data_IF_276164093599
#
_entry.id   IF_276164093599
#
_cell.length_a   1.000
_cell.length_b   1.000
_cell.length_c   1.000
_cell.angle_alpha   90.00
_cell.angle_beta   90.00
_cell.angle_gamma   90.00
#
_symmetry.space_group_name_H-M   'P 1'
#
loop_
_entity.id
_entity.type
_entity.pdbx_description
1 polymer ?
#
# COMPACT_ATOMS: atom_id res chain seq x y z
N UNK A 1 -35.94 -7.61 40.13
CA UNK A 1 -35.13 -6.45 39.68
C UNK A 1 -33.81 -7.03 39.21
N UNK A 2 -33.11 -8.09 39.32
CA UNK A 2 -31.50 -8.95 38.34
C UNK A 2 -31.95 -8.83 37.33
N UNK A 3 -33.09 -9.54 37.08
CA UNK A 3 -33.02 -9.83 35.63
C UNK A 3 -33.17 -9.00 34.29
N UNK A 4 -33.74 -7.74 35.09
CA UNK A 4 -33.68 -6.75 33.73
C UNK A 4 -32.46 -5.71 34.04
N UNK A 5 -31.58 -6.17 34.82
CA UNK A 5 -30.11 -5.47 35.13
C UNK A 5 -28.90 -6.70 33.87
N UNK A 6 -29.31 -7.83 34.09
CA UNK A 6 -28.69 -8.74 32.93
C UNK A 6 -28.76 -8.45 31.47
N UNK A 7 -30.23 -8.50 30.95
CA UNK A 7 -30.21 -7.98 29.78
C UNK A 7 -29.73 -6.28 29.10
N UNK A 8 -29.78 -5.35 30.51
CA UNK A 8 -29.19 -4.36 29.89
C UNK A 8 -27.79 -4.35 29.90
N UNK A 9 -27.09 -5.38 30.35
CA UNK A 9 -25.67 -5.65 30.22
C UNK A 9 -25.58 -6.36 29.11
N UNK A 10 -26.40 -6.90 28.86
CA UNK A 10 -26.42 -8.03 27.28
C UNK A 10 -26.27 -7.36 25.99
N UNK A 11 -27.11 -5.77 26.19
CA UNK A 11 -27.15 -5.22 25.09
C UNK A 11 -26.42 -4.29 24.86
N UNK A 12 -25.89 -3.37 26.06
CA UNK A 12 -24.26 -2.77 26.29
C UNK A 12 -23.37 -3.86 25.54
N UNK A 13 -23.67 -5.01 25.87
CA UNK A 13 -21.81 -5.60 25.46
C UNK A 13 -22.23 -6.00 24.02
N UNK A 14 -23.91 -5.75 23.23
CA UNK A 14 -23.91 -6.21 21.82
C UNK A 14 -23.79 -5.01 21.27
N UNK A 15 -23.94 -3.66 21.86
CA UNK A 15 -23.46 -2.00 21.41
C UNK A 15 -21.78 -1.67 21.34
N UNK A 16 -21.04 -2.85 22.47
CA UNK A 16 -19.67 -2.57 22.26
C UNK A 16 -19.01 -3.65 21.29
N UNK A 17 -20.20 -4.27 20.10
CA UNK A 17 -19.49 -4.99 19.03
C UNK A 17 -20.35 -4.13 17.66
N UNK A 18 -20.52 -2.87 18.08
CA UNK A 18 -20.22 -1.68 16.68
C UNK A 18 -18.70 -2.40 16.28
N UNK A 19 -18.44 -3.28 15.12
CA UNK A 19 -17.50 -3.30 14.33
C UNK A 19 -17.01 -1.93 13.63
N UNK A 20 -16.22 -1.31 14.48
CA UNK A 20 -15.61 -0.25 13.70
C UNK A 20 -14.23 -0.51 12.69
N UNK A 21 -15.79 -0.55 11.56
CA UNK A 21 -15.26 -0.66 10.12
C UNK A 21 -14.00 0.24 9.87
N UNK A 22 -13.01 -0.68 9.71
CA UNK A 22 -11.96 -0.21 9.37
C UNK A 22 -11.92 0.42 8.27
N UNK A 23 -10.88 1.65 8.03
CA UNK A 23 -10.68 2.13 6.39
C UNK A 23 -9.71 1.58 5.33
N UNK A 24 -9.68 1.22 4.37
CA UNK A 24 -8.65 0.83 3.54
C UNK A 24 -8.51 1.58 2.04
N UNK A 25 -7.10 2.01 2.28
CA UNK A 25 -6.55 2.73 0.71
C UNK A 25 -5.50 1.93 0.18
N UNK A 26 -5.46 1.94 -0.63
CA UNK A 26 -4.21 1.89 -1.89
C UNK A 26 -3.70 2.22 -2.94
N UNK A 27 -2.58 2.14 -3.06
CA UNK A 27 -1.74 2.65 -4.60
C UNK A 27 -2.26 2.00 -5.63
N UNK A 28 -2.37 2.87 -6.72
CA UNK A 28 -2.69 2.02 -8.09
C UNK A 28 -1.98 1.40 -8.65
N UNK A 29 -2.31 0.26 -9.64
CA UNK A 29 -1.58 -0.69 -10.16
C UNK A 29 -0.41 -0.29 -11.07
N UNK A 30 0.74 -0.95 -11.01
CA UNK A 30 1.62 -0.39 -11.87
C UNK A 30 1.35 -0.33 -12.89
N UNK A 31 1.22 1.33 -13.83
CA UNK A 31 1.16 1.42 -15.27
C UNK A 31 1.93 1.34 -16.02
N UNK A 32 2.61 -0.06 -15.74
CA UNK A 32 3.96 -0.26 -16.81
C UNK A 32 3.89 -1.81 -17.13
N UNK A 33 4.17 -2.02 -18.31
CA UNK A 33 4.34 -3.16 -18.72
C UNK A 33 4.55 -4.34 -17.86
N UNK A 34 4.65 -5.52 -17.43
CA UNK A 34 5.43 -6.22 -16.57
C UNK A 34 5.06 -7.64 -17.51
N UNK A 35 5.65 -8.63 -16.75
CA UNK A 35 5.63 -10.07 -16.88
C UNK A 35 4.76 -10.76 -16.32
N UNK A 36 3.74 -11.25 -16.82
CA UNK A 36 2.48 -11.98 -16.09
C UNK A 36 2.70 -13.53 -16.76
N UNK A 37 2.61 -14.30 -15.41
CA UNK A 37 2.98 -15.90 -15.62
C UNK A 37 1.47 -16.51 -14.77
N UNK A 38 1.85 -17.41 -16.02
CA UNK A 38 0.68 -18.81 -16.05
C UNK A 38 1.06 -19.50 -15.78
N UNK A 39 -0.04 -20.24 -14.86
CA UNK A 39 0.11 -21.43 -13.88
C UNK A 39 1.19 -22.66 -14.53
N UNK A 40 1.14 -22.74 -15.44
CA UNK A 40 1.89 -23.59 -16.35
C UNK A 40 3.35 -23.32 -16.77
N UNK A 41 3.98 -22.12 -16.27
CA UNK A 41 5.22 -21.62 -16.17
C UNK A 41 5.40 -21.05 -17.76
N UNK A 42 4.24 -20.30 -18.45
CA UNK A 42 4.52 -19.59 -19.86
C UNK A 42 4.42 -18.11 -19.27
N UNK A 43 5.13 -16.98 -20.11
CA UNK A 43 4.73 -15.65 -19.93
C UNK A 43 4.48 -14.80 -20.72
N UNK A 44 3.86 -14.02 -21.01
CA UNK A 44 3.57 -12.75 -21.50
C UNK A 44 3.96 -11.37 -21.14
N UNK A 45 3.64 -10.35 -21.59
CA UNK A 45 3.94 -8.99 -21.18
C UNK A 45 2.30 -8.46 -21.40
N UNK A 46 2.25 -7.80 -20.24
CA UNK A 46 0.69 -7.28 -20.09
C UNK A 46 0.88 -5.95 -19.43
N UNK A 47 -0.51 -5.06 -18.95
CA UNK A 47 0.18 -3.46 -18.40
C UNK A 47 -1.25 -3.76 -17.22
N UNK A 48 -0.92 -4.31 -15.98
CA UNK A 48 -2.12 -4.17 -14.87
C UNK A 48 -2.77 -2.91 -14.87
N UNK A 49 -4.01 -2.73 -14.88
CA UNK A 49 -4.81 -2.05 -14.74
C UNK A 49 -6.08 -2.52 -13.92
N UNK A 50 -6.36 -0.95 -12.60
CA UNK A 50 -6.78 -1.53 -11.28
C UNK A 50 -5.96 -0.45 -10.63
N UNK A 51 -6.89 -0.92 -9.71
CA UNK A 51 -7.00 -1.02 -7.80
C UNK A 51 -6.76 -1.89 -6.72
N UNK A 52 -6.91 -1.53 -5.44
CA UNK A 52 -7.37 -2.41 -4.67
C UNK A 52 -8.88 -3.30 -4.67
N UNK A 53 -9.55 -2.29 -5.21
CA UNK A 53 -11.13 -3.07 -5.34
C UNK A 53 -11.68 -3.80 -6.54
N UNK A 54 -11.12 -3.43 -8.03
CA UNK A 54 -11.15 -4.00 -8.74
C UNK A 54 -9.81 -4.20 -9.88
N UNK A 55 -9.18 -4.97 -10.12
CA UNK A 55 -7.75 -5.12 -10.98
C UNK A 55 -8.02 -6.32 -11.93
N UNK A 56 -7.57 -5.93 -13.11
CA UNK A 56 -7.15 -6.66 -14.48
C UNK A 56 -5.76 -6.54 -14.98
N UNK A 57 -6.02 -6.85 -16.22
CA UNK A 57 -4.52 -6.27 -17.04
C UNK A 57 -4.96 -6.18 -18.33
N UNK A 58 -4.04 -5.86 -19.11
CA UNK A 58 -4.45 -5.89 -20.68
C UNK A 58 -3.08 -5.83 -21.52
N UNK A 59 -3.27 -6.79 -22.44
CA UNK A 59 -2.18 -7.56 -22.92
C UNK A 59 -1.51 -6.36 -23.93
N UNK A 60 -0.58 -6.74 -24.69
CA UNK A 60 -0.01 -6.13 -25.55
C UNK A 60 -0.37 -6.12 -26.65
N UNK A 61 -1.72 -6.53 -27.40
CA UNK A 61 -2.74 -6.14 -28.47
C UNK A 61 -4.14 -5.37 -27.77
N UNK A 62 -4.19 -4.73 -26.38
CA UNK A 62 -4.68 -4.12 -25.86
C UNK A 62 -6.10 -4.90 -25.62
N UNK A 63 -6.06 -6.45 -25.49
CA UNK A 63 -7.02 -6.69 -24.74
C UNK A 63 -7.36 -7.01 -23.44
N UNK A 64 -8.20 -6.85 -22.89
CA UNK A 64 -8.55 -7.10 -21.42
C UNK A 64 -8.47 -8.41 -21.01
N UNK A 65 -7.61 -8.81 -20.11
CA UNK A 65 -7.51 -9.97 -19.33
C UNK A 65 -7.92 -9.96 -17.70
N UNK A 66 -7.91 -10.92 -17.28
CA UNK A 66 -8.33 -11.45 -15.67
C UNK A 66 -8.04 -12.76 -15.50
N UNK A 67 -7.68 -13.01 -14.15
CA UNK A 67 -7.17 -14.09 -13.64
C UNK A 67 -8.19 -14.91 -13.25
N UNK A 68 -8.49 -16.25 -13.94
CA UNK A 68 -9.94 -16.74 -13.31
C UNK A 68 -9.55 -17.95 -11.79
N UNK A 69 -10.21 -18.24 -11.05
CA UNK A 69 -9.80 -18.92 -9.79
C UNK A 69 -9.14 -20.32 -9.65
N UNK A 70 -8.41 -20.40 -11.05
CA UNK A 70 -7.70 -21.38 -10.88
C UNK A 70 -5.90 -20.53 -11.09
N UNK A 71 -5.88 -19.00 -11.01
CA UNK A 71 -4.87 -18.39 -11.06
C UNK A 71 -4.47 -18.08 -13.07
N UNK A 72 -5.41 -18.60 -13.77
CA UNK A 72 -4.85 -18.43 -15.45
C UNK A 72 -5.18 -16.93 -15.84
N UNK A 73 -4.45 -16.70 -16.36
CA UNK A 73 -5.00 -15.46 -17.21
C UNK A 73 -5.44 -15.52 -18.25
N UNK A 74 -6.63 -15.63 -17.98
CA UNK A 74 -7.91 -15.10 -19.17
C UNK A 74 -8.46 -13.99 -19.93
N UNK A 75 -8.63 -14.26 -21.29
CA UNK A 75 -9.42 -12.44 -21.88
C UNK A 75 -10.48 -12.74 -21.01
N UNK A 76 -11.05 -11.60 -20.67
CA UNK A 76 -11.97 -10.65 -20.27
C UNK A 76 -12.91 -10.94 -20.99
N UNK A 77 -14.62 -10.75 -20.41
CA UNK A 77 -15.82 -10.12 -21.13
C UNK A 77 -16.41 -9.55 -19.91
N UNK A 78 -17.09 -8.92 -20.64
CA UNK A 78 -18.02 -7.69 -19.87
C UNK A 78 -19.43 -8.60 -19.62
N UNK A 79 -19.91 -8.56 -18.40
CA UNK A 79 -20.92 -8.73 -17.78
C UNK A 79 -21.58 -8.20 -16.21
N UNK A 80 -22.59 -7.94 -16.41
CA UNK A 80 -23.23 -6.42 -15.94
C UNK A 80 -22.38 -5.30 -15.53
N UNK A 81 -21.76 -4.94 -16.32
CA UNK A 81 -20.60 -3.89 -16.44
C UNK A 81 -19.55 -4.10 -15.51
N UNK A 82 -19.30 -5.70 -15.06
CA UNK A 82 -18.07 -5.58 -14.74
C UNK A 82 -17.17 -6.65 -15.46
N UNK A 83 -15.66 -6.77 -15.43
CA UNK A 83 -15.20 -7.79 -16.31
C UNK A 83 -14.93 -8.97 -15.31
N UNK A 84 -15.06 -10.22 -16.64
CA UNK A 84 -15.15 -11.50 -15.98
C UNK A 84 -14.45 -12.56 -16.74
N UNK A 85 -13.84 -13.46 -16.12
CA UNK A 85 -13.07 -14.49 -16.39
C UNK A 85 -13.78 -15.49 -17.78
N UNK A 86 -12.82 -15.60 -18.81
CA UNK A 86 -13.71 -16.55 -19.47
C UNK A 86 -13.10 -17.72 -19.70
N UNK A 87 -12.91 -18.91 -20.17
CA UNK A 87 -12.23 -20.06 -20.47
C UNK A 87 -11.22 -19.70 -21.92
N UNK A 88 -11.27 -18.71 -22.12
CA UNK A 88 -10.38 -18.53 -23.20
C UNK A 88 -8.78 -17.62 -22.72
N UNK A 89 -7.82 -18.73 -22.72
CA UNK A 89 -6.56 -18.10 -22.01
C UNK A 89 -5.76 -17.24 -22.77
N UNK A 90 -5.42 -16.32 -22.29
CA UNK A 90 -4.91 -15.36 -22.81
C UNK A 90 -3.03 -15.88 -23.39
N UNK A 91 -2.42 -15.08 -24.31
CA UNK A 91 -0.93 -15.60 -25.01
C UNK A 91 -1.26 -17.41 -25.64
N UNK A 92 -2.29 -17.79 -25.67
CA UNK A 92 -2.49 -19.22 -26.19
C UNK A 92 -3.69 -18.94 -27.09
N UNK A 93 -4.92 -18.24 -27.32
CA UNK A 93 -6.15 -18.77 -28.18
C UNK A 93 -6.30 -17.31 -28.52
N UNK A 94 -7.08 -17.06 -30.13
CA UNK A 94 -7.31 -15.91 -30.84
C UNK A 94 -8.27 -14.88 -29.63
N UNK A 95 -7.92 -14.21 -29.43
CA UNK A 95 -9.33 -12.76 -28.76
C UNK A 95 -10.63 -12.90 -29.46
N UNK A 96 -11.48 -13.62 -29.50
CA UNK A 96 -12.82 -12.86 -30.18
C UNK A 96 -13.32 -11.89 -29.72
N UNK A 97 -12.96 -10.89 -28.28
CA UNK A 97 -13.38 -9.73 -27.72
C UNK A 97 -13.18 -8.21 -28.36
N UNK A 98 -13.59 -6.87 -27.97
CA UNK A 98 -13.14 -5.97 -27.99
C UNK A 98 -12.10 -5.47 -27.41
N UNK A 99 -10.96 -5.01 -27.99
CA UNK A 99 -9.92 -3.92 -27.18
C UNK A 99 -10.36 -3.01 -26.02
N UNK A 100 -9.68 -2.74 -25.15
CA UNK A 100 -9.62 -1.65 -23.89
C UNK A 100 -11.02 -1.79 -23.36
N UNK A 101 -11.94 -3.35 -23.63
CA UNK A 101 -12.88 -3.61 -22.60
C UNK A 101 -12.69 -2.88 -20.85
N UNK A 102 -13.40 -2.16 -20.63
CA UNK A 102 -12.95 -1.53 -19.23
C UNK A 102 -14.77 -1.93 -18.23
N UNK A 103 -14.78 -2.36 -17.46
CA UNK A 103 -15.73 -2.28 -16.58
C UNK A 103 -16.47 -0.95 -16.02
N UNK A 104 -17.49 -0.89 -16.15
CA UNK A 104 -18.40 0.48 -16.21
C UNK A 104 -17.89 1.24 -14.57
N UNK A 105 -18.27 2.31 -14.58
CA UNK A 105 -18.03 3.23 -13.03
C UNK A 105 -18.86 2.60 -12.10
N UNK A 106 -20.43 2.47 -13.11
CA UNK A 106 -21.42 2.30 -11.62
C UNK A 106 -21.30 0.93 -11.52
N UNK A 107 -21.13 0.17 -12.00
CA UNK A 107 -21.30 -1.43 -11.72
C UNK A 107 -19.84 -1.82 -10.63
N UNK A 108 -18.50 -0.72 -11.08
CA UNK A 108 -17.32 -1.00 -10.17
C UNK A 108 -17.72 -0.50 -8.56
N UNK A 109 -18.54 0.74 -8.34
CA UNK A 109 -19.19 1.84 -7.22
C UNK A 109 -19.77 1.00 -6.41
N UNK A 110 -21.05 -0.44 -7.12
CA UNK A 110 -21.94 -1.15 -6.63
C UNK A 110 -21.51 -1.92 -5.55
N UNK A 111 -20.54 -2.93 -6.19
CA UNK A 111 -19.24 -3.74 -4.96
C UNK A 111 -19.58 -3.35 -3.49
N UNK A 112 -19.96 -4.64 -2.90
CA UNK A 112 -20.44 -4.01 -1.26
C UNK A 112 -19.15 -3.44 -0.69
N UNK A 113 -17.95 -3.52 -1.28
CA UNK A 113 -16.77 -2.67 -0.04
C UNK A 113 -16.78 -1.26 -0.80
N UNK A 114 -16.87 -1.00 -2.04
CA UNK A 114 -16.81 -0.20 -3.18
C UNK A 114 -18.07 1.02 -2.47
N UNK A 115 -19.18 1.02 -2.14
CA UNK A 115 -20.71 2.15 -2.33
C UNK A 115 -19.60 3.38 -0.91
N UNK A 116 -19.01 3.02 0.22
CA UNK A 116 -18.47 3.90 1.36
C UNK A 116 -17.17 4.88 0.66
N UNK A 117 -16.88 5.02 -0.85
CA UNK A 117 -15.61 5.69 -1.21
C UNK A 117 -15.55 6.86 -1.72
N UNK A 118 -14.55 7.53 -2.05
CA UNK A 118 -14.35 9.07 -1.72
C UNK A 118 -15.07 9.16 -3.68
N UNK A 119 -15.34 8.65 -4.33
CA UNK A 119 -15.82 9.19 -5.62
C UNK A 119 -16.97 9.20 -5.27
N UNK A 120 -18.00 9.07 -4.30
CA UNK A 120 -19.33 9.38 -4.34
C UNK A 120 -18.91 10.71 -2.97
N UNK A 121 -17.67 11.05 -2.62
CA UNK A 121 -17.85 12.26 -1.53
C UNK A 121 -17.89 13.59 -2.43
N UNK A 122 -18.57 14.42 -1.83
CA UNK A 122 -18.93 15.75 -2.84
C UNK A 122 -18.05 16.76 -2.68
N UNK A 123 -18.00 17.28 -4.03
CA UNK A 123 -17.12 18.34 -4.49
C UNK A 123 -16.18 19.24 -2.95
N UNK A 124 -17.22 19.46 -2.39
CA UNK A 124 -16.72 20.43 -0.83
C UNK A 124 -16.03 19.65 0.31
N UNK A 125 -16.45 18.20 0.30
CA UNK A 125 -15.55 17.62 1.11
C UNK A 125 -14.09 17.20 0.50
N UNK A 126 -13.74 17.32 -0.73
CA UNK A 126 -12.58 16.99 -1.67
C UNK A 126 -11.92 18.28 -1.32
N UNK A 127 -12.41 19.68 -1.57
CA UNK A 127 -11.58 20.97 -0.98
C UNK A 127 -11.73 20.75 0.29
N UNK A 128 -12.19 20.10 1.30
CA UNK A 128 -12.07 20.47 2.93
C UNK A 128 -10.77 19.76 3.10
N UNK A 129 -10.43 18.51 2.16
CA UNK A 129 -9.52 17.77 2.54
C UNK A 129 -8.40 18.48 1.70
N UNK A 130 -8.31 19.17 1.15
CA UNK A 130 -7.34 20.30 0.60
C UNK A 130 -6.67 20.93 1.57
N UNK A 131 -7.73 22.18 1.88
CA UNK A 131 -7.00 22.59 3.27
C UNK A 131 -7.20 22.20 4.73
N UNK A 132 -7.79 21.08 4.67
CA UNK A 132 -7.19 19.86 5.92
C UNK A 132 -5.54 19.58 5.89
N UNK A 133 -5.28 19.75 4.99
CA UNK A 133 -3.40 19.10 4.27
C UNK A 133 -2.62 20.43 4.59
N UNK A 134 -3.48 21.66 4.00
CA UNK A 134 -2.24 22.67 3.89
C UNK A 134 -2.44 23.40 5.15
N UNK A 135 -3.46 23.03 6.08
CA UNK A 135 -3.55 24.37 7.35
C UNK A 135 -3.57 23.16 8.65
N UNK A 136 -4.11 21.80 8.49
CA UNK A 136 -4.24 20.64 9.16
C UNK A 136 -5.49 20.64 9.48
N UNK A 137 -5.82 19.73 10.15
CA UNK A 137 -7.78 18.82 10.29
C UNK A 137 -8.10 19.74 10.99
N UNK A 138 -8.87 20.71 10.56
CA UNK A 138 -9.23 21.88 10.96
C UNK A 138 -8.67 23.39 11.04
N UNK A 139 -7.74 23.35 10.22
CA UNK A 139 -6.84 24.43 9.99
C UNK A 139 -7.55 25.83 8.71
N UNK A 140 -7.33 26.60 8.75
CA UNK A 140 -7.71 27.63 7.61
C UNK A 140 -6.18 28.49 7.32
N UNK A 141 -6.61 28.83 6.15
CA UNK A 141 -5.54 30.25 5.59
C UNK A 141 -4.81 30.99 6.34
N UNK A 142 -6.01 31.35 6.81
CA UNK A 142 -6.40 32.60 8.18
C UNK A 142 -5.80 32.02 10.04
N UNK A 143 -5.99 31.07 9.76
CA UNK A 143 -5.60 29.92 11.02
C UNK A 143 -4.98 28.58 11.14
N UNK A 144 -4.05 28.52 10.50
CA UNK A 144 -3.53 26.90 10.08
C UNK A 144 -2.91 26.34 11.37
N UNK A 145 -4.23 26.04 12.55
CA UNK A 145 -4.76 25.08 13.50
C UNK A 145 -4.27 23.53 13.20
N UNK A 146 -2.92 23.05 13.02
CA UNK A 146 -3.16 21.84 13.00
C UNK A 146 -2.00 21.13 11.85
N UNK A 147 -1.16 21.76 11.00
CA UNK A 147 -0.84 21.32 9.97
C UNK A 147 0.35 20.37 10.70
N UNK A 148 0.67 19.06 10.11
CA UNK A 148 1.50 18.09 11.09
C UNK A 148 2.98 19.02 10.72
N UNK A 149 3.31 18.98 12.12
CA UNK A 149 4.59 19.66 12.26
C UNK A 149 5.37 19.63 12.95
N UNK A 150 6.64 19.58 13.44
CA UNK A 150 8.00 18.48 13.52
C UNK A 150 7.94 17.76 12.93
N UNK A 151 8.38 17.12 14.40
CA UNK A 151 8.59 15.27 13.82
C UNK A 151 7.87 14.66 15.02
N UNK A 152 7.62 13.86 13.67
CA UNK A 152 6.85 12.85 13.78
C UNK A 152 7.17 11.37 14.06
N UNK A 153 6.30 10.36 14.93
CA UNK A 153 6.85 8.85 15.05
C UNK A 153 6.37 8.20 14.18
N UNK A 154 7.03 7.23 13.63
CA UNK A 154 6.68 6.24 13.16
C UNK A 154 8.02 4.88 12.74
N UNK A 155 7.54 3.46 13.14
CA UNK A 155 8.34 2.49 13.03
C UNK A 155 8.02 1.55 11.79
N UNK A 156 8.91 1.04 11.48
CA UNK A 156 8.88 -0.20 10.70
C UNK A 156 8.86 -1.64 11.14
N UNK A 157 8.06 -2.85 10.50
CA UNK A 157 8.14 -3.63 11.39
C UNK A 157 8.75 -4.84 10.03
N UNK A 158 8.95 -5.40 9.93
CA UNK A 158 10.04 -6.65 8.94
C UNK A 158 9.38 -7.70 9.04
N UNK A 159 8.17 -8.00 8.63
CA UNK A 159 7.31 -9.40 8.27
C UNK A 159 7.64 -10.38 7.45
N UNK A 160 8.39 -11.83 7.91
CA UNK A 160 8.45 -12.86 6.80
C UNK A 160 7.87 -14.05 7.01
N UNK A 161 7.91 -14.34 5.34
CA UNK A 161 6.56 -15.46 5.52
C UNK A 161 7.19 -17.09 5.79
N UNK A 162 6.21 -18.11 5.95
CA UNK A 162 7.32 -19.41 6.05
C UNK A 162 7.84 -20.06 5.01
N UNK A 163 7.31 -19.40 3.88
CA UNK A 163 7.89 -19.99 2.45
C UNK A 163 8.52 -19.07 1.52
N UNK A 164 9.11 -17.89 2.21
CA UNK A 164 9.33 -16.81 1.44
C UNK A 164 10.22 -15.57 2.44
N UNK A 165 11.34 -15.87 2.25
CA UNK A 165 12.30 -14.55 3.01
C UNK A 165 12.54 -12.84 2.38
N UNK A 166 12.80 -12.42 3.33
CA UNK A 166 13.59 -11.14 2.90
C UNK A 166 14.84 -11.43 2.05
N UNK A 167 14.72 -11.10 0.73
CA UNK A 167 15.99 -11.68 0.23
C UNK A 167 17.12 -10.37 -0.14
N UNK A 168 18.04 -9.84 0.82
CA UNK A 168 19.47 -9.02 0.29
C UNK A 168 20.16 -10.02 -0.40
N UNK A 169 20.44 -9.71 -1.23
CA UNK A 169 21.49 -10.18 -2.39
C UNK A 169 23.15 -10.39 -2.07
N UNK A 170 23.22 -11.87 -2.32
CA UNK A 170 24.71 -12.55 -1.87
C UNK A 170 25.43 -12.86 -3.20
N UNK A 171 26.39 -12.58 -3.42
CA UNK A 171 27.76 -12.57 -4.73
C UNK A 171 27.15 -13.76 -5.26
N UNK A 172 26.30 -14.72 -5.35
CA UNK A 172 26.58 -15.91 -5.94
C UNK A 172 25.29 -16.15 -7.19
N UNK A 173 24.37 -15.40 -6.80
CA UNK A 173 23.53 -15.36 -7.60
C UNK A 173 23.19 -14.92 -8.84
N UNK A 174 23.20 -15.28 -9.94
CA UNK A 174 23.47 -14.49 -11.22
C UNK A 174 22.09 -13.66 -11.45
N UNK A 175 22.81 -12.62 -12.64
CA UNK A 175 21.60 -11.47 -12.40
C UNK A 175 20.98 -12.05 -13.65
N UNK A 176 19.17 -12.42 -13.35
CA UNK A 176 18.45 -13.14 -14.43
C UNK A 176 17.89 -13.90 -13.82
N UNK A 177 17.98 -14.26 -12.62
CA UNK A 177 17.50 -15.55 -11.67
C UNK A 177 16.72 -15.25 -10.23
N UNK A 178 16.59 -13.97 -10.19
CA UNK A 178 15.83 -13.18 -8.90
C UNK A 178 14.88 -12.62 -9.54
N UNK A 179 13.59 -13.31 -9.16
CA UNK A 179 11.67 -12.96 -9.61
C UNK A 179 11.52 -11.13 -9.36
N UNK A 180 12.60 -10.83 -8.61
CA UNK A 180 12.70 -9.30 -7.94
C UNK A 180 13.75 -8.34 -7.69
N UNK A 181 13.93 -8.31 -8.91
CA UNK A 181 15.48 -7.91 -9.15
C UNK A 181 15.83 -6.49 -9.46
N UNK A 182 15.13 -5.87 -8.25
CA UNK A 182 15.69 -4.10 -8.26
C UNK A 182 16.34 -3.96 -6.86
N UNK A 183 16.82 -4.42 -6.37
CA UNK A 183 17.52 -4.01 -5.01
C UNK A 183 19.17 -4.16 -5.17
N UNK A 184 19.96 -2.94 -4.67
CA UNK A 184 21.52 -2.67 -4.81
C UNK A 184 22.29 -3.54 -4.65
N UNK A 185 23.07 -4.18 -5.32
CA UNK A 185 24.10 -5.61 -4.53
C UNK A 185 25.04 -5.11 -4.02
N UNK A 186 25.30 -6.01 -2.38
CA UNK A 186 25.95 -5.63 -1.94
C UNK A 186 27.31 -7.20 -1.63
N UNK A 187 28.41 -6.70 -2.46
CA UNK A 187 29.41 -7.12 -2.36
C UNK A 187 29.80 -7.44 -1.29
N UNK A 188 29.81 -6.97 0.09
CA UNK A 188 30.27 -7.15 1.46
C UNK A 188 29.44 -7.51 2.50
N UNK A 189 28.15 -7.81 2.21
CA UNK A 189 27.30 -7.98 3.07
C UNK A 189 27.74 -9.61 3.09
N UNK A 190 28.59 -9.64 4.41
CA UNK A 190 28.51 -11.04 4.96
C UNK A 190 27.00 -11.27 5.79
N UNK A 191 26.96 -13.00 6.08
CA UNK A 191 26.16 -13.95 6.14
C UNK A 191 24.63 -13.03 6.83
N UNK A 192 25.06 -11.71 7.20
CA UNK A 192 24.20 -10.99 7.85
C UNK A 192 22.96 -10.48 7.40
N UNK A 193 21.85 -10.92 6.31
CA UNK A 193 21.00 -10.05 5.76
C UNK A 193 20.10 -9.33 6.52
N UNK A 194 20.14 -10.01 7.70
CA UNK A 194 18.97 -9.27 8.72
C UNK A 194 19.23 -7.77 9.08
N UNK A 195 20.71 -7.33 9.16
CA UNK A 195 21.15 -6.17 9.40
C UNK A 195 20.85 -5.14 7.86
N UNK A 196 21.35 -6.00 6.85
CA UNK A 196 21.18 -4.68 5.75
C UNK A 196 19.86 -4.40 5.14
N UNK A 197 19.16 -5.18 5.58
CA UNK A 197 17.39 -5.26 5.52
C UNK A 197 16.74 -4.54 6.28
N UNK A 198 17.25 -4.18 7.87
CA UNK A 198 17.08 -3.14 8.56
C UNK A 198 17.68 -1.57 8.62
N UNK A 199 18.53 -1.84 7.69
CA UNK A 199 19.46 -0.55 7.63
C UNK A 199 18.78 0.30 6.30
N UNK A 200 18.19 -0.81 5.24
CA UNK A 200 18.20 -0.18 3.76
C UNK A 200 16.59 0.47 3.95
N UNK A 201 15.60 -0.21 4.97
CA UNK A 201 14.64 0.56 5.06
C UNK A 201 14.76 1.44 6.19
N UNK A 202 15.26 1.35 7.03
CA UNK A 202 15.88 2.61 8.17
C UNK A 202 16.55 3.73 7.09
N UNK A 203 16.97 3.47 6.13
CA UNK A 203 17.17 4.85 5.20
C UNK A 203 16.41 4.98 4.42
N UNK A 204 15.59 4.20 3.51
CA UNK A 204 14.32 5.07 2.83
C UNK A 204 13.17 5.52 3.63
N UNK A 205 12.86 5.22 4.82
CA UNK A 205 12.44 5.52 5.32
C UNK A 205 12.30 6.90 6.36
N UNK A 206 13.97 6.95 7.23
CA UNK A 206 14.25 7.45 7.85
C UNK A 206 15.55 8.41 7.57
N UNK A 207 16.67 7.90 7.00
CA UNK A 207 18.63 7.79 6.50
C UNK A 207 18.50 9.68 7.10
N UNK A 208 17.42 10.72 6.75
CA UNK A 208 17.98 12.06 7.18
C UNK A 208 17.02 12.54 8.09
N UNK A 209 16.42 11.93 9.32
CA UNK A 209 15.90 12.38 9.99
C UNK A 209 16.17 13.11 10.81
N UNK A 210 17.53 12.93 11.33
CA UNK A 210 18.19 13.48 12.70
C UNK A 210 18.48 14.54 12.05
N UNK A 211 18.63 15.24 11.05
CA UNK A 211 18.96 16.49 10.43
C UNK A 211 18.47 16.71 8.47
N UNK A 212 17.43 16.74 8.78
CA UNK A 212 16.36 16.34 7.62
C UNK A 212 17.70 17.35 6.16
N UNK A 213 17.65 16.97 5.26
CA UNK A 213 18.30 18.13 3.82
C UNK A 213 17.61 17.68 2.84
N UNK A 214 17.74 18.77 2.15
CA UNK A 214 17.39 18.40 0.70
C UNK A 214 18.35 18.56 0.06
N UNK A 215 19.29 17.25 -0.68
CA UNK A 215 19.80 16.72 -1.63
C UNK A 215 19.90 17.95 -2.36
N UNK A 216 21.59 18.05 -2.99
CA UNK A 216 21.14 18.86 -4.24
C UNK A 216 20.31 17.63 -5.06
N UNK A 217 19.94 18.16 -6.68
CA UNK A 217 19.59 17.64 -7.80
C UNK A 217 19.82 16.16 -8.21
N UNK A 218 21.35 15.57 -7.25
CA UNK A 218 21.23 14.17 -7.06
C UNK A 218 21.25 13.31 -6.44
N UNK A 219 20.49 13.71 -5.08
CA UNK A 219 19.92 12.15 -4.07
C UNK A 219 18.78 12.00 -4.12
N UNK A 220 18.06 10.98 -4.24
CA UNK A 220 16.76 10.67 -3.53
C UNK A 220 17.10 10.51 -2.39
N UNK A 221 16.04 11.02 -1.70
CA UNK A 221 16.24 11.39 -0.01
C UNK A 221 15.11 10.32 0.49
N UNK A 222 15.14 9.71 1.65
CA UNK A 222 13.95 8.91 1.95
C UNK A 222 12.59 9.41 2.38
N UNK A 223 11.61 8.89 2.22
CA UNK A 223 9.96 9.24 2.57
C UNK A 223 10.24 10.57 3.92
N UNK A 224 11.20 10.37 4.63
CA UNK A 224 11.07 11.83 5.86
C UNK A 224 11.64 12.84 4.73
N UNK A 225 12.38 13.03 4.14
CA UNK A 225 12.93 13.91 3.54
C UNK A 225 11.90 14.57 2.37
N UNK A 226 10.75 13.42 1.78
CA UNK A 226 10.26 13.47 0.94
C UNK A 226 9.24 14.07 1.27
N UNK A 227 8.20 14.42 2.66
CA UNK A 227 7.86 14.74 3.67
C UNK A 227 7.94 16.22 3.70
N UNK A 228 8.94 16.05 4.36
CA UNK A 228 10.38 17.40 5.07
C UNK A 228 10.22 18.05 3.82
N UNK A 229 10.26 18.24 2.62
CA UNK A 229 10.65 19.07 1.23
C UNK A 229 8.57 19.54 0.96
N UNK A 230 8.49 18.27 0.77
CA UNK A 230 6.56 18.39 0.55
C UNK A 230 5.84 19.62 1.99
N UNK A 231 6.42 19.40 2.75
CA UNK A 231 5.50 20.44 4.39
C UNK A 231 5.88 21.70 3.99
N UNK A 232 7.20 22.10 3.06
CA UNK A 232 8.32 23.53 3.35
C UNK A 232 8.83 23.12 4.63
N UNK A 233 9.50 22.36 4.92
CA UNK A 233 10.85 21.94 6.35
C UNK A 233 9.96 22.31 6.90
N UNK A 234 8.47 22.01 7.29
CA UNK A 234 7.57 21.82 8.31
C UNK A 234 7.52 20.44 8.99
N UNK A 235 7.50 19.32 8.23
CA UNK A 235 7.15 17.98 8.87
C UNK A 235 7.87 16.74 8.40
N UNK A 236 8.59 16.22 9.57
CA UNK A 236 9.46 14.17 9.28
C UNK A 236 9.02 13.75 10.20
N UNK A 237 9.76 12.50 9.50
CA UNK A 237 9.46 11.11 10.51
C UNK A 237 10.64 10.82 11.04
N UNK A 238 10.22 10.48 12.49
CA UNK A 238 11.99 9.62 12.54
C UNK A 238 10.91 8.23 13.35
N UNK A 239 11.59 7.00 13.25
CA UNK A 239 11.73 5.50 14.12
C UNK A 239 12.26 5.03 13.87
N UNK A 240 12.09 3.15 14.14
CA UNK A 240 12.86 2.58 14.45
C UNK A 240 12.56 1.57 13.42
N UNK A 241 13.23 0.32 13.20
CA UNK A 241 13.12 -0.43 11.91
C UNK A 241 13.40 -2.10 12.96
N UNK A 242 12.56 -2.96 12.87
CA UNK A 242 12.50 -4.17 13.69
C UNK A 242 13.63 -4.98 13.17
N UNK A 243 13.99 -6.13 13.83
CA UNK A 243 14.51 -7.02 13.31
C UNK A 243 13.97 -8.23 12.67
N UNK A 244 14.00 -8.79 11.49
CA UNK A 244 12.58 -9.48 10.67
C UNK A 244 11.98 -10.50 12.15
N UNK A 245 10.64 -10.59 11.57
CA UNK A 245 9.93 -11.41 12.08
C UNK A 245 9.40 -12.68 11.47
N UNK A 246 9.93 -13.57 12.14
CA UNK A 246 9.13 -15.19 11.55
C UNK A 246 7.79 -15.07 12.02
N UNK A 247 6.81 -14.91 10.96
CA UNK A 247 5.22 -14.59 11.21
C UNK A 247 4.87 -16.28 11.13
N UNK A 248 5.61 -17.44 10.58
CA UNK A 248 4.97 -18.55 10.31
C UNK A 248 3.83 -18.55 9.28
N UNK A 249 3.25 -18.06 8.51
CA UNK A 249 2.30 -17.62 7.65
C UNK A 249 3.00 -17.95 6.53
N UNK A 250 2.58 -18.80 5.68
CA UNK A 250 2.68 -18.49 4.26
C UNK A 250 2.53 -17.36 3.24
N UNK A 251 3.11 -16.93 2.34
CA UNK A 251 2.51 -15.93 1.44
C UNK A 251 1.19 -15.81 0.82
N UNK A 252 0.36 -17.24 0.58
CA UNK A 252 -0.32 -16.80 0.06
C UNK A 252 -1.74 -16.68 1.24
N UNK A 253 -1.23 -17.45 2.30
CA UNK A 253 -2.35 -17.73 3.46
C UNK A 253 -2.19 -15.88 4.50
N UNK A 254 -1.50 -14.76 3.64
CA UNK A 254 -0.69 -13.64 4.25
C UNK A 254 -2.03 -12.76 3.84
N UNK A 255 -3.17 -13.18 2.50
CA UNK A 255 -3.77 -12.72 1.75
C UNK A 255 -5.21 -12.62 2.34
N UNK A 256 -5.66 -11.58 2.36
CA UNK A 256 -7.57 -11.78 2.60
C UNK A 256 -8.36 -11.01 1.20
N UNK A 257 -9.16 -10.93 1.07
CA UNK A 257 -10.43 -10.26 -0.21
C UNK A 257 -9.53 -9.12 -0.56
N UNK A 258 -9.43 -8.78 -1.85
CA UNK A 258 -9.39 -7.80 -2.54
C UNK A 258 -7.57 -7.77 -2.38
N UNK A 259 -7.16 -8.63 -2.19
CA UNK A 259 -5.47 -7.98 -1.69
C UNK A 259 -4.58 -7.78 -0.77
N UNK A 260 -6.07 -7.44 0.41
CA UNK A 260 -5.87 -6.76 2.07
C UNK A 260 -4.80 -8.19 2.70
N UNK A 261 -4.22 -7.30 3.54
CA UNK A 261 -3.09 -7.99 4.38
C UNK A 261 -4.11 -8.76 5.32
N UNK A 262 -3.69 -10.19 5.61
CA UNK A 262 -4.74 -11.22 6.46
C UNK A 262 -4.13 -10.80 8.00
N UNK A 263 -5.20 -10.68 8.86
CA UNK A 263 -4.89 -10.68 10.52
C UNK A 263 -4.07 -11.74 11.01
N UNK A 264 -4.19 -12.59 10.29
CA UNK A 264 -3.11 -13.98 9.87
C UNK A 264 -1.45 -13.81 10.25
N UNK A 265 -1.52 -12.83 9.59
CA UNK A 265 -0.36 -11.96 9.08
C UNK A 265 0.30 -10.59 9.95
N UNK A 266 -0.36 -10.10 10.05
CA UNK A 266 -0.11 -9.23 10.72
C UNK A 266 0.22 -8.76 12.15
N UNK A 267 -0.72 -10.16 12.34
CA UNK A 267 -0.91 -10.39 13.95
C UNK A 267 0.11 -10.77 14.20
N UNK A 268 0.99 -12.15 13.97
CA UNK A 268 2.35 -12.25 14.53
C UNK A 268 3.59 -11.43 14.25
N UNK A 269 3.44 -11.02 13.14
CA UNK A 269 4.09 -9.66 12.88
C UNK A 269 4.20 -8.76 13.78
N UNK A 270 3.48 -8.38 14.43
CA UNK A 270 3.45 -7.22 15.20
C UNK A 270 3.43 -7.60 16.84
N UNK A 271 3.41 -9.11 16.72
CA UNK A 271 3.41 -9.51 18.38
C UNK A 271 5.49 -10.29 18.22
N UNK A 272 5.47 -10.68 17.30
CA UNK A 272 7.15 -10.87 17.18
C UNK A 272 8.25 -9.19 17.64
N UNK A 273 7.44 -8.56 16.85
CA UNK A 273 8.72 -7.51 16.35
C UNK A 273 8.23 -6.36 18.52
N UNK A 274 7.44 -6.65 18.85
CA UNK A 274 7.14 -6.23 20.40
C UNK A 274 8.09 -5.76 21.43
N UNK A 275 9.23 -6.48 21.48
CA UNK A 275 10.01 -6.40 22.45
C UNK A 275 11.01 -5.41 21.58
N UNK A 276 11.10 -4.42 20.45
CA UNK A 276 12.49 -4.42 19.87
C UNK A 276 11.39 -2.90 19.31
N UNK A 277 10.32 -2.72 19.55
CA UNK A 277 9.36 -1.61 18.87
C UNK A 277 8.58 -0.76 19.55
N UNK A 278 9.52 0.39 19.79
CA UNK A 278 8.44 1.39 21.00
C UNK A 278 7.28 1.83 20.38
N UNK A 279 6.11 1.59 20.49
CA UNK A 279 4.69 1.60 19.63
C UNK A 279 4.21 3.18 20.31
N UNK A 280 4.86 3.85 21.29
CA UNK A 280 4.54 5.17 21.73
C UNK A 280 5.31 6.57 22.06
N UNK A 281 6.56 5.82 21.00
CA UNK A 281 7.80 6.62 21.27
C UNK A 281 8.03 8.07 21.92
N UNK A 282 7.24 8.86 21.54
CA UNK A 282 6.79 10.15 22.19
C UNK A 282 6.15 10.10 23.76
N UNK A 283 5.86 8.92 23.71
CA UNK A 283 5.04 8.84 25.28
C UNK A 283 3.93 9.62 25.38
N UNK A 284 2.84 9.39 24.49
CA UNK A 284 1.86 10.58 24.19
C UNK A 284 -0.01 9.72 24.51
N UNK A 285 0.91 8.15 24.55
CA UNK A 285 -0.55 7.29 25.09
C UNK A 285 -1.40 6.97 24.00
N UNK A 286 -0.86 6.89 22.42
CA UNK A 286 -1.42 6.78 21.33
C UNK A 286 -0.40 6.08 20.50
N UNK A 287 -0.90 5.06 19.94
CA UNK A 287 0.41 4.44 19.47
C UNK A 287 0.50 4.97 17.94
N UNK A 288 2.00 5.40 17.63
CA UNK A 288 2.60 6.23 16.60
C UNK A 288 2.01 5.00 14.92
N UNK A 289 2.58 5.75 14.41
CA UNK A 289 2.01 5.32 12.76
C UNK A 289 3.07 3.57 12.64
N UNK A 290 3.02 2.74 11.77
CA UNK A 290 3.29 1.92 11.42
C UNK A 290 2.88 1.28 9.99
N UNK A 291 4.84 1.29 9.48
CA UNK A 291 4.35 0.44 8.53
C UNK A 291 5.24 -1.22 8.35
N UNK A 292 4.28 -2.26 8.34
CA UNK A 292 4.45 -3.52 7.96
C UNK A 292 4.99 -3.76 6.89
N UNK A 293 6.51 -4.31 6.61
CA UNK A 293 7.20 -4.62 5.12
C UNK A 293 6.95 -6.45 4.91
N UNK A 294 6.58 -6.82 4.36
CA UNK A 294 6.54 -8.43 3.45
C UNK A 294 7.70 -8.78 2.43
N UNK A 295 8.08 -9.66 2.53
CA UNK A 295 8.80 -10.05 1.92
C UNK A 295 8.37 -10.05 0.28
N UNK A 296 9.12 -9.91 -0.76
CA UNK A 296 9.12 -10.03 -2.46
C UNK A 296 8.14 -8.98 -2.87
N UNK A 297 6.99 -8.83 -3.98
CA UNK A 297 6.31 -7.65 -4.52
C UNK A 297 5.27 -7.59 -3.85
N UNK A 298 4.59 -6.20 -4.28
CA UNK A 298 3.51 -6.14 -3.97
C UNK A 298 2.56 -6.61 -5.02
N UNK A 299 0.92 -6.85 -5.08
CA UNK A 299 0.39 -7.51 -6.12
C UNK A 299 0.06 -6.50 -7.30
N UNK A 300 -0.44 -4.80 -6.67
CA UNK A 300 0.28 -4.16 -8.05
C UNK A 300 0.94 -3.77 -8.40
N UNK A 301 1.98 -4.77 -8.60
CA UNK A 301 2.96 -4.28 -9.47
C UNK A 301 3.16 -6.21 -9.89
N UNK A 302 3.18 -6.90 -9.36
CA UNK A 302 3.37 -8.71 -9.69
C UNK A 302 1.93 -8.84 -10.72
N UNK A 303 0.71 -8.62 -10.36
CA UNK A 303 -0.28 -9.45 -10.35
C UNK A 303 -0.47 -10.95 -10.00
N UNK A 304 0.27 -11.25 -9.14
CA UNK A 304 -0.12 -12.74 -8.72
C UNK A 304 -1.11 -12.33 -7.29
N UNK A 305 -2.28 -12.72 -7.13
CA UNK A 305 -3.20 -13.06 -6.20
C UNK A 305 -2.52 -13.29 -4.53
N UNK A 306 -1.01 -13.88 -4.41
CA UNK A 306 -0.84 -14.45 -3.41
C UNK A 306 -0.32 -13.38 -2.85
N UNK A 307 0.34 -12.70 -3.90
CA UNK A 307 0.99 -11.07 -2.86
C UNK A 307 0.04 -9.98 -2.17
N UNK A 308 0.24 -9.00 -1.15
CA UNK A 308 -0.54 -8.47 -0.50
C UNK A 308 -0.50 -7.27 -1.46
N UNK A 309 -1.58 -6.62 -1.59
CA UNK A 309 -1.43 -5.36 -2.04
C UNK A 309 -0.68 -4.24 -1.09
N UNK A 310 -0.66 -3.42 -1.38
CA UNK A 310 0.12 -1.89 -0.70
C UNK A 310 -0.95 -1.61 -0.22
N UNK A 311 -1.25 -1.14 0.63
CA UNK A 311 -2.07 -0.60 1.53
C UNK A 311 -2.19 0.43 3.05
N UNK A 312 -3.09 1.53 2.78
CA UNK A 312 -2.95 2.03 4.33
C UNK A 312 -4.51 1.64 4.96
N UNK A 313 -4.38 1.18 6.00
CA UNK A 313 -5.35 1.01 6.87
C UNK A 313 -5.94 1.97 8.15
N UNK A 314 -6.97 2.33 8.57
CA UNK A 314 -7.20 2.42 9.94
C UNK A 314 -8.22 1.56 10.11
N UNK A 315 -8.23 1.07 11.66
CA UNK A 315 -9.02 0.30 12.37
C UNK A 315 -8.44 0.34 14.06
N UNK A 316 -8.52 -1.27 14.07
CA UNK A 316 -8.07 -2.05 15.30
C UNK A 316 -6.68 -3.26 15.50
N UNK A 317 -5.49 -3.18 15.27
CA UNK A 317 -5.10 -3.91 15.00
C UNK A 317 -4.54 -4.39 16.32
N UNK A 318 -4.85 -4.24 16.97
CA UNK A 318 -4.26 -4.99 18.30
C UNK A 318 -4.01 -4.08 19.52
N UNK A 319 -3.42 -4.16 20.75
CA UNK A 319 -2.84 -3.26 21.97
C UNK A 319 -1.81 -3.97 22.11
N UNK A 320 -0.38 -3.36 21.99
CA UNK A 320 0.74 -3.46 22.67
C UNK A 320 1.42 -2.45 23.79
N UNK A 321 2.37 -2.90 24.58
CA UNK A 321 2.39 -1.93 25.86
C UNK A 321 1.32 -1.01 26.38
N UNK A 322 0.75 -1.44 26.23
CA UNK A 322 -0.87 -0.77 26.30
C UNK A 322 -1.35 0.71 25.98
N UNK A 323 -0.95 0.75 24.47
CA UNK A 323 -1.32 1.26 23.30
C UNK A 323 -2.40 0.66 22.59
N UNK A 324 -2.98 1.06 22.00
CA UNK A 324 -3.91 0.62 20.88
C UNK A 324 -3.55 1.14 19.29
N UNK A 325 -2.91 -0.05 18.69
CA UNK A 325 -2.42 0.32 17.07
C UNK A 325 -3.78 0.59 16.09
N UNK A 326 -3.94 1.56 15.69
CA UNK A 326 -5.18 2.10 15.12
C UNK A 326 -4.92 2.17 13.72
N UNK A 327 -3.39 2.42 13.50
CA UNK A 327 -3.14 2.63 12.27
C UNK A 327 -1.82 1.88 11.64
N UNK A 328 -2.55 1.33 10.08
CA UNK A 328 -1.35 0.17 9.77
C UNK A 328 -1.23 0.31 8.63
N UNK A 329 0.24 0.51 8.03
CA UNK A 329 0.78 0.59 6.42
C UNK A 329 1.00 -0.49 6.04
N UNK A 330 1.13 -1.55 4.95
CA UNK A 330 1.75 -2.84 4.58
C UNK A 330 2.13 -2.48 2.73
N UNK A 331 3.22 -2.58 3.19
CA UNK A 331 4.24 -2.51 1.62
C UNK A 331 5.29 -3.56 1.52
N UNK A 332 5.22 -3.89 0.32
CA UNK A 332 6.42 -5.03 0.14
C UNK A 332 7.66 -4.47 0.07
N UNK A 333 8.87 -5.46 0.35
CA UNK A 333 10.35 -5.23 -0.08
C UNK A 333 10.47 -4.71 -0.78
N UNK A 334 9.79 -4.53 -2.57
CA UNK A 334 10.21 -4.50 -3.62
C UNK A 334 9.35 -2.99 -3.74
N UNK A 335 8.86 -2.33 -2.90
CA UNK A 335 7.85 -1.06 -3.25
C UNK A 335 9.47 0.01 -2.93
N UNK A 336 9.00 1.15 -3.90
CA UNK A 336 10.06 2.24 -3.76
C UNK A 336 9.60 3.49 -3.30
N UNK A 337 10.09 4.59 -3.22
CA UNK A 337 9.84 5.89 -2.34
C UNK A 337 8.50 5.98 -2.23
N UNK A 338 7.88 5.45 -3.92
CA UNK A 338 6.69 6.32 -3.70
C UNK A 338 5.70 5.55 -3.19
N UNK A 339 5.73 4.36 -3.13
CA UNK A 339 4.66 3.07 -2.79
C UNK A 339 4.56 3.64 -1.42
N UNK A 340 5.32 4.07 -0.66
CA UNK A 340 5.51 3.95 0.77
C UNK A 340 4.95 5.63 1.32
N UNK A 341 5.66 6.38 0.57
CA UNK A 341 5.04 7.71 0.29
C UNK A 341 3.60 7.95 0.02
N UNK A 342 3.01 6.93 -0.89
CA UNK A 342 1.43 7.48 -1.49
C UNK A 342 0.41 6.49 -0.14
N UNK A 343 1.05 5.66 0.46
CA UNK A 343 0.27 5.06 1.72
C UNK A 343 0.15 5.40 3.24
N UNK A 344 1.43 6.44 3.21
CA UNK A 344 1.82 6.99 4.27
C UNK A 344 0.58 8.75 4.33
N UNK A 345 0.53 8.75 2.87
CA UNK A 345 -0.05 10.12 2.45
C UNK A 345 -1.82 10.09 2.51
N UNK A 346 -2.33 8.72 2.98
CA UNK A 346 -3.74 8.48 3.38
C UNK A 346 -3.51 8.78 5.12
N UNK A 347 -2.93 8.49 5.88
CA UNK A 347 -2.45 8.57 7.41
C UNK A 347 -2.50 9.80 7.52
N UNK A 348 -2.07 10.73 6.60
CA UNK A 348 -2.18 12.26 7.25
C UNK A 348 -3.44 12.87 6.50
N UNK A 349 -4.77 11.99 6.29
CA UNK A 349 -5.70 12.52 5.44
C UNK A 349 -6.29 12.15 4.00
N UNK A 350 -5.21 12.34 3.70
CA UNK A 350 -5.15 12.27 1.83
C UNK A 350 -6.07 10.95 1.23
N UNK A 351 -6.60 11.20 0.14
CA UNK A 351 -7.50 10.32 -0.64
C UNK A 351 -6.56 9.95 -1.53
N UNK A 352 -7.14 9.13 -2.17
CA UNK A 352 -6.63 8.39 -3.55
C UNK A 352 -7.39 9.26 -4.82
N UNK A 353 -7.13 9.59 -5.76
CA UNK A 353 -7.45 10.59 -6.98
C UNK A 353 -7.15 9.96 -7.88
N UNK A 354 -6.42 9.10 -8.57
CA UNK A 354 -6.91 8.22 -9.67
C UNK A 354 -8.78 7.48 -9.81
N UNK A 355 -8.51 7.55 -11.34
CA UNK A 355 -9.96 6.57 -11.34
C UNK A 355 -10.28 5.38 -11.13
N UNK A 356 -11.15 5.13 -9.68
CA UNK A 356 -12.15 4.30 -9.96
C UNK A 356 -12.98 3.56 -10.37
N UNK A 357 -13.15 4.44 -11.44
CA UNK A 357 -14.60 3.89 -12.53
C UNK A 357 -13.85 3.69 -13.79
N UNK A 358 -12.05 3.64 -14.04
CA UNK A 358 -11.52 2.78 -15.00
C UNK A 358 -11.94 3.51 -16.39
N UNK A 359 -12.49 4.72 -16.45
CA UNK A 359 -12.78 5.64 -17.68
C UNK A 359 -11.29 6.51 -18.37
N UNK A 360 -10.77 6.85 -17.35
CA UNK A 360 -9.27 7.56 -17.83
C UNK A 360 -8.11 7.76 -16.44
N UNK A 361 -7.68 8.66 -16.25
CA UNK A 361 -6.62 8.96 -15.48
C UNK A 361 -6.25 10.38 -15.04
N UNK A 362 -6.96 10.71 -13.76
CA UNK A 362 -7.38 12.18 -14.16
C UNK A 362 -6.46 13.39 -13.30
N UNK A 363 -5.41 12.76 -12.73
CA UNK A 363 -4.31 13.33 -12.45
C UNK A 363 -3.28 12.69 -13.03
N UNK A 364 -3.16 11.37 -13.36
CA UNK A 364 -1.97 10.75 -13.68
C UNK A 364 -0.37 11.42 -12.80
N UNK A 365 0.68 10.99 -13.83
CA UNK A 365 2.09 11.45 -13.24
C UNK A 365 2.19 12.70 -12.06
N UNK A 366 1.03 13.61 -12.33
CA UNK A 366 0.97 14.68 -11.47
C UNK A 366 0.82 14.86 -10.22
N UNK A 367 0.48 13.67 -9.80
CA UNK A 367 -0.09 13.73 -8.29
C UNK A 367 0.46 11.97 -7.59
N UNK A 368 1.03 12.48 -6.51
CA UNK A 368 1.04 11.29 -5.87
C UNK A 368 -0.05 10.68 -5.53
N UNK A 369 -1.44 10.72 -5.18
CA UNK A 369 -2.23 10.11 -5.14
C UNK A 369 -2.83 9.56 -6.29
N UNK A 370 -2.38 9.34 -7.03
CA UNK A 370 -3.24 8.82 -8.64
C UNK A 370 -1.25 8.06 -9.20
N UNK A 371 -1.11 8.04 -10.63
CA UNK A 371 0.31 7.52 -11.14
C UNK A 371 1.82 8.14 -10.68
N UNK A 372 1.44 9.17 -9.90
CA UNK A 372 2.72 9.99 -9.56
C UNK A 372 3.51 9.49 -8.37
N UNK A 373 2.84 8.18 -7.66
CA UNK A 373 3.99 7.68 -7.27
C UNK A 373 4.50 6.22 -7.76
N UNK A 374 4.71 6.38 -9.06
CA UNK A 374 5.02 5.49 -9.95
C UNK A 374 5.93 6.46 -10.67
N UNK A 375 6.07 6.85 -10.64
CA UNK A 375 7.35 8.66 -11.41
C UNK A 375 8.91 7.92 -11.13
N UNK A 376 9.44 8.26 -12.03
CA UNK A 376 11.11 7.87 -12.16
C UNK A 376 11.34 6.67 -13.14
N UNK A 377 12.22 6.33 -13.10
CA UNK A 377 12.64 5.44 -13.98
C UNK A 377 12.65 3.70 -13.56
N UNK A 378 12.81 3.25 -12.08
CA UNK A 378 12.56 1.75 -12.05
C UNK A 378 11.10 1.76 -11.45
N UNK A 379 10.43 3.20 -11.64
CA UNK A 379 9.19 3.55 -11.16
C UNK A 379 8.42 3.24 -9.16
N UNK A 380 8.38 4.67 -9.03
CA UNK A 380 8.10 4.66 -7.89
C UNK A 380 9.64 5.60 -7.21
N UNK A 381 10.74 5.50 -7.70
CA UNK A 381 12.17 5.89 -7.38
C UNK A 381 11.89 7.49 -7.21
N UNK A 382 11.05 8.11 -7.88
CA UNK A 382 11.10 9.88 -8.01
C UNK A 382 9.27 10.03 -7.99
N UNK A 383 8.81 9.66 -6.92
CA UNK A 383 7.14 10.14 -7.03
C UNK A 383 7.03 11.55 -7.21
N UNK A 384 5.94 11.92 -7.55
CA UNK A 384 5.24 13.05 -7.58
C UNK A 384 4.87 13.76 -6.54
N UNK A 385 5.34 14.99 -5.85
CA UNK A 385 4.54 15.81 -4.76
C UNK A 385 2.68 15.31 -5.15
N UNK A 386 2.05 15.53 -3.82
CA UNK A 386 0.34 14.97 -3.78
C UNK A 386 -0.37 15.97 -4.83
N UNK A 387 -0.12 17.13 -5.94
CA UNK A 387 -0.50 17.78 -6.63
C UNK A 387 -0.87 19.22 -6.01
N UNK A 388 -1.04 20.46 -6.62
CA UNK A 388 -1.54 21.71 -6.15
C UNK A 388 -2.84 22.01 -5.58
N UNK A 389 -3.86 20.66 -6.65
CA UNK A 389 -5.12 20.61 -6.03
C UNK A 389 -5.53 20.02 -4.57
N UNK A 390 -4.31 19.41 -4.44
CA UNK A 390 -4.53 18.84 -2.43
C UNK A 390 -3.90 19.97 -1.86
N UNK A 391 -3.81 21.04 -2.44
CA UNK A 391 -2.98 22.15 -1.94
C UNK A 391 -4.12 23.61 -2.03
#
# INVERSE_FOLDING_TARGET
MQSRFRFLTMVLAIIMIVAIAGTSFAIPAKPRPVRLNQPDGSSFVGVLKGDEHFHFAEDADGYSIIQDKDGWWTYAKQENGLLVATNLRANKTACPYTRHLRPSAAAVAAIPYNANRIINVPLDTRHKWSTDMLYGVGGTKENPTKAASGRNYMNMVLGDFSDSTFAWYSGTEKAGQNPYGRFPYDATATNNHALANTKFFWFLAFGDSISPYVPDSTGVGGMSNYYYDFTYKKCWWYGSVSAIVATGITRANAVASGGAPSSTYYTPALNGADASVDYDQDNNGVADGLILVHPGPGQEESGDTRDIWSMSMTGSFGTRDGVTISKLIVCPQNGQLGVFAHEMFHQIGGPDLYDYGYSGTPWGEWSLMDNGSWNGIEGGDQPSFPGGHLV
#
